data_IF_750897148187
#
_entry.id   IF_750897148187
#
_cell.length_a   1.000
_cell.length_b   1.000
_cell.length_c   1.000
_cell.angle_alpha   90.00
_cell.angle_beta   90.00
_cell.angle_gamma   90.00
#
_symmetry.space_group_name_H-M   'P 1'
#
loop_
_entity.id
_entity.type
_entity.pdbx_description
1 polymer ?
#
# COMPACT_ATOMS: atom_id res chain seq x y z
N UNK A 1 31.16 10.71 8.23
CA UNK A 1 30.55 10.76 9.59
C UNK A 1 29.27 12.00 9.77
N UNK A 2 29.17 12.95 9.22
CA UNK A 2 28.21 13.98 9.36
C UNK A 2 26.49 13.76 8.96
N UNK A 3 27.36 13.06 7.64
CA UNK A 3 25.93 13.26 5.87
C UNK A 3 24.93 11.50 6.57
N UNK A 4 25.56 11.09 6.40
CA UNK A 4 25.14 9.65 6.92
C UNK A 4 24.45 9.30 8.19
N UNK A 5 24.82 10.01 9.26
CA UNK A 5 23.89 10.57 10.69
C UNK A 5 22.95 11.17 10.32
N UNK A 6 22.99 11.95 9.21
CA UNK A 6 21.54 13.34 9.29
C UNK A 6 20.44 12.20 8.28
N UNK A 7 21.01 11.49 7.17
CA UNK A 7 20.38 10.65 6.39
C UNK A 7 19.71 9.32 7.34
N UNK A 8 20.07 8.90 8.21
CA UNK A 8 19.74 8.14 9.14
C UNK A 8 18.51 8.65 10.50
N UNK A 9 18.49 10.02 10.33
CA UNK A 9 17.90 10.58 11.35
C UNK A 9 16.51 11.02 10.82
N UNK A 10 16.89 11.71 9.27
CA UNK A 10 15.85 11.86 8.33
C UNK A 10 14.76 10.46 7.87
N UNK A 11 15.56 9.37 8.05
CA UNK A 11 14.68 8.37 7.66
C UNK A 11 14.32 7.55 8.71
N UNK A 12 14.22 7.85 9.96
CA UNK A 12 13.99 7.48 11.24
C UNK A 12 12.94 8.73 11.31
N UNK A 13 13.06 9.32 11.31
CA UNK A 13 11.76 10.51 11.38
C UNK A 13 10.48 10.84 10.15
N UNK A 14 11.09 10.17 9.11
CA UNK A 14 10.32 10.23 7.97
C UNK A 14 8.95 8.54 7.90
N UNK A 15 9.64 7.66 8.91
CA UNK A 15 9.11 6.11 9.10
C UNK A 15 8.44 6.24 10.25
N UNK A 16 8.71 6.93 11.27
CA UNK A 16 7.91 7.41 12.18
C UNK A 16 6.39 8.22 11.45
N UNK A 17 6.87 9.40 11.20
CA UNK A 17 5.65 10.16 10.56
C UNK A 17 4.18 8.89 10.05
N UNK A 18 5.40 8.39 8.94
CA UNK A 18 4.43 7.57 7.83
C UNK A 18 3.88 6.75 8.38
N UNK A 19 4.52 6.21 9.68
CA UNK A 19 3.49 4.63 10.07
C UNK A 19 2.41 5.42 11.62
N UNK A 20 2.73 6.65 11.96
CA UNK A 20 1.83 7.21 12.64
C UNK A 20 0.18 8.05 11.45
N UNK A 21 0.84 8.38 10.63
CA UNK A 21 -0.05 8.81 9.42
C UNK A 21 -0.81 7.46 9.06
N UNK A 22 -0.64 6.46 8.56
CA UNK A 22 -0.93 4.95 8.27
C UNK A 22 -2.31 4.80 8.93
N UNK A 23 -1.56 4.67 10.03
CA UNK A 23 -2.52 4.63 11.59
C UNK A 23 -3.87 5.29 12.04
N UNK A 24 -3.53 6.62 11.56
CA UNK A 24 -4.90 7.47 11.35
C UNK A 24 -5.86 7.34 10.09
N UNK A 25 -5.04 7.80 9.11
CA UNK A 25 -5.43 7.30 7.58
C UNK A 25 -6.42 5.87 7.79
N UNK A 26 -5.62 4.73 8.21
CA UNK A 26 -6.77 3.35 8.53
C UNK A 26 -7.73 4.02 9.12
N UNK A 27 -7.71 4.04 10.37
CA UNK A 27 -9.14 4.58 11.34
C UNK A 27 -9.92 5.53 10.18
N UNK A 28 -9.66 6.37 9.76
CA UNK A 28 -10.71 7.05 9.31
C UNK A 28 -11.27 6.28 7.81
N UNK A 29 -10.30 6.05 7.13
CA UNK A 29 -10.45 5.01 5.57
C UNK A 29 -11.88 4.11 6.45
N UNK A 30 -11.19 3.12 7.14
CA UNK A 30 -12.29 1.85 7.76
C UNK A 30 -13.60 2.96 8.05
N UNK A 31 -13.79 3.99 9.06
CA UNK A 31 -15.17 4.75 8.73
C UNK A 31 -15.93 4.88 8.16
N UNK A 32 -14.99 5.58 6.93
CA UNK A 32 -15.56 6.08 5.56
C UNK A 32 -16.33 5.02 5.11
N UNK A 33 -15.85 3.89 4.55
CA UNK A 33 -16.14 2.77 4.23
C UNK A 33 -17.66 2.18 5.23
N UNK A 34 -17.42 2.34 6.67
CA UNK A 34 -19.05 1.93 6.90
C UNK A 34 -20.14 2.94 7.43
N UNK A 35 -19.19 3.84 6.67
CA UNK A 35 -20.53 5.07 6.35
C UNK A 35 -21.38 5.03 5.00
N UNK A 36 -20.41 4.65 3.83
CA UNK A 36 -21.04 4.15 2.97
C UNK A 36 -21.35 2.78 2.37
N UNK A 37 -21.79 2.23 3.80
CA UNK A 37 -22.07 0.96 3.64
C UNK A 37 -21.38 -0.41 3.15
N UNK A 38 -20.10 -0.04 2.84
CA UNK A 38 -19.19 -1.18 2.46
C UNK A 38 -18.73 -2.45 3.25
N UNK A 39 -18.86 -3.16 2.83
CA UNK A 39 -19.14 -4.78 3.30
C UNK A 39 -17.07 -4.86 3.36
N UNK A 40 -16.59 -4.67 2.04
CA UNK A 40 -15.39 -5.16 1.74
C UNK A 40 -14.82 -4.58 0.31
N UNK A 41 -13.80 -4.12 0.48
CA UNK A 41 -13.03 -3.85 -0.62
C UNK A 41 -11.73 -4.50 -0.89
N UNK A 42 -11.14 -5.08 -2.09
CA UNK A 42 -10.16 -5.82 -2.71
C UNK A 42 -9.49 -4.95 -3.33
N UNK A 43 -8.03 -4.95 -3.08
CA UNK A 43 -7.43 -3.89 -4.17
C UNK A 43 -6.23 -5.41 -4.93
N UNK A 44 -5.92 -5.10 -6.20
CA UNK A 44 -5.41 -6.15 -6.43
C UNK A 44 -3.91 -5.25 -7.02
N UNK A 45 -2.73 -5.73 -7.21
CA UNK A 45 -1.63 -5.17 -7.63
C UNK A 45 -0.74 -5.84 -8.30
N UNK A 46 -0.13 -5.83 -9.12
CA UNK A 46 0.47 -6.35 -10.30
C UNK A 46 1.69 -5.76 -10.53
N UNK A 47 3.08 -6.14 -10.67
CA UNK A 47 3.84 -5.38 -10.98
C UNK A 47 5.34 -6.53 -11.89
N UNK A 48 6.05 -6.29 -12.53
CA UNK A 48 7.55 -6.95 -13.22
C UNK A 48 8.39 -5.74 -13.43
N UNK A 49 9.60 -6.10 -13.40
CA UNK A 49 10.76 -5.51 -14.39
C UNK A 49 10.37 -3.45 -13.81
N UNK A 50 10.73 -3.68 -11.89
CA UNK A 50 10.94 -2.47 -11.53
C UNK A 50 9.51 -1.41 -11.86
N UNK A 51 8.51 -1.98 -12.30
CA UNK A 51 7.35 -1.26 -12.45
C UNK A 51 6.02 -2.20 -12.01
N UNK A 52 5.00 -1.43 -11.60
CA UNK A 52 3.91 -1.96 -11.11
C UNK A 52 2.99 -1.08 -10.53
N UNK A 53 1.78 -1.48 -10.06
CA UNK A 53 0.75 -0.96 -9.21
C UNK A 53 -0.66 -1.59 -9.32
N UNK A 54 -1.64 -0.73 -8.62
CA UNK A 54 -3.03 -1.21 -8.46
C UNK A 54 -3.37 -1.56 -10.31
N UNK A 55 -3.92 -2.54 -10.25
CA UNK A 55 -4.00 -3.42 -11.51
C UNK A 55 -6.13 -3.21 -11.52
N UNK A 56 -6.67 -3.55 -9.99
CA UNK A 56 -8.16 -3.38 -9.77
C UNK A 56 -8.62 -3.39 -8.17
N UNK A 57 -10.16 -2.88 -8.36
CA UNK A 57 -10.53 -2.36 -7.39
C UNK A 57 -11.87 -3.22 -7.14
N UNK A 58 -12.19 -3.95 -6.20
CA UNK A 58 -13.51 -4.52 -6.19
C UNK A 58 -14.26 -4.16 -4.47
N UNK A 59 -15.18 -3.62 -4.81
CA UNK A 59 -16.32 -3.24 -4.11
C UNK A 59 -17.34 -4.33 -3.83
N UNK A 60 -18.25 -4.09 -2.51
CA UNK A 60 -18.69 -5.73 -1.69
C UNK A 60 -19.43 -4.50 -1.08
N UNK A 61 -20.93 -4.49 -1.37
CA UNK A 61 -21.80 -3.25 -0.31
C UNK A 61 -22.06 -2.28 -0.85
N UNK A 62 -22.67 -1.21 0.01
CA UNK A 62 -23.04 0.08 -0.49
C UNK A 62 -23.23 0.64 -1.88
N UNK A 63 -22.85 1.83 -2.36
CA UNK A 63 -23.73 1.74 -4.04
C UNK A 63 -22.38 1.23 -5.20
N UNK A 64 -21.68 0.34 -4.45
CA UNK A 64 -20.52 -0.63 -5.06
C UNK A 64 -19.25 0.59 -5.49
N UNK A 65 -18.84 1.09 -6.37
CA UNK A 65 -17.83 1.54 -6.92
C UNK A 65 -17.84 3.41 -6.65
N UNK A 66 -19.47 3.61 -6.67
CA UNK A 66 -19.74 4.79 -6.87
C UNK A 66 -19.92 5.34 -5.51
N UNK A 67 -19.12 4.54 -3.99
CA UNK A 67 -19.35 4.89 -2.65
C UNK A 67 -18.01 5.19 -3.34
N UNK A 68 -17.18 5.14 -3.81
CA UNK A 68 -15.86 5.38 -3.40
C UNK A 68 -14.79 6.47 -4.04
N UNK A 69 -16.41 7.44 -4.48
CA UNK A 69 -16.38 8.88 -4.98
C UNK A 69 -15.84 10.06 -3.80
N UNK A 70 -16.43 9.55 -2.78
CA UNK A 70 -16.17 10.86 -1.52
C UNK A 70 -15.26 11.13 -1.34
N UNK A 71 -15.19 12.27 -1.52
CA UNK A 71 -13.80 13.15 -0.77
C UNK A 71 -13.61 13.37 0.57
N UNK A 72 -12.14 12.24 1.32
CA UNK A 72 -11.72 12.27 1.84
C UNK A 72 -10.47 13.12 2.19
N UNK A 73 -10.15 13.45 3.74
CA UNK A 73 -8.84 14.16 4.19
C UNK A 73 -8.14 12.73 4.57
N UNK A 74 -6.76 12.91 4.28
CA UNK A 74 -5.50 11.93 4.63
C UNK A 74 -4.40 12.74 4.98
N UNK A 75 -3.27 11.97 5.73
CA UNK A 75 -2.18 12.84 5.69
C UNK A 75 -1.00 11.99 4.69
N UNK A 76 -0.34 12.90 3.91
CA UNK A 76 1.14 12.73 3.11
C UNK A 76 2.13 12.86 4.01
N UNK A 77 3.02 12.24 3.96
CA UNK A 77 4.68 12.60 4.75
C UNK A 77 5.03 12.73 3.31
N UNK A 78 6.35 13.99 3.46
CA UNK A 78 6.71 14.40 2.46
C UNK A 78 8.47 13.75 3.10
N UNK A 79 9.32 13.51 2.02
CA UNK A 79 10.30 11.99 2.30
C UNK A 79 11.45 13.49 2.56
N UNK A 80 11.31 14.80 1.82
CA UNK A 80 11.87 15.76 1.53
C UNK A 80 12.84 16.46 3.13
N UNK A 81 11.36 16.76 3.37
CA UNK A 81 11.02 17.85 4.53
C UNK A 81 10.31 17.31 6.39
N UNK A 82 10.37 15.62 5.72
CA UNK A 82 9.48 14.57 6.78
C UNK A 82 8.69 15.78 7.52
N UNK A 83 7.63 16.09 6.78
CA UNK A 83 6.94 16.92 7.31
C UNK A 83 4.89 16.43 7.04
N UNK A 84 4.15 16.55 7.26
CA UNK A 84 2.88 15.59 7.13
C UNK A 84 2.13 16.94 6.50
N UNK A 85 1.54 17.02 5.29
CA UNK A 85 0.46 17.52 4.68
C UNK A 85 -0.24 17.04 4.58
N UNK A 86 -2.25 17.69 4.73
CA UNK A 86 -2.97 17.08 4.48
C UNK A 86 -3.29 17.21 2.57
N UNK A 87 -4.32 15.91 2.19
CA UNK A 87 -4.25 15.95 1.29
C UNK A 87 -5.90 15.32 1.04
N UNK A 88 -6.41 15.38 0.38
CA UNK A 88 -7.91 15.29 -0.23
C UNK A 88 -8.29 14.75 -1.48
N UNK A 89 -8.43 13.75 -1.52
CA UNK A 89 -8.56 12.65 -2.58
C UNK A 89 -10.10 12.09 -2.73
N UNK A 90 -10.64 11.89 -3.69
CA UNK A 90 -11.55 10.20 -3.50
C UNK A 90 -11.39 9.23 -2.97
N UNK A 91 -11.98 8.65 -2.32
CA UNK A 91 -12.18 7.40 -1.29
C UNK A 91 -11.40 6.12 -1.68
N UNK A 92 -11.44 6.08 -3.06
CA UNK A 92 -10.92 5.18 -4.18
C UNK A 92 -9.33 5.51 -4.00
N UNK A 93 -8.67 6.35 -4.49
CA UNK A 93 -7.04 7.24 -4.50
C UNK A 93 -6.81 6.48 -3.44
N UNK A 94 -7.50 7.36 -2.08
CA UNK A 94 -6.48 7.04 -0.49
C UNK A 94 -6.98 5.32 -0.21
N UNK A 95 -7.80 4.53 -0.92
CA UNK A 95 -7.57 3.24 -0.50
C UNK A 95 -5.99 2.36 -1.22
N UNK A 96 -6.23 2.82 -2.70
CA UNK A 96 -5.00 2.30 -3.44
C UNK A 96 -3.40 2.65 -3.19
N UNK A 97 -3.41 4.63 -2.88
CA UNK A 97 -2.20 4.48 -1.71
C UNK A 97 -2.03 4.07 -0.32
N UNK A 98 -3.14 3.68 0.10
CA UNK A 98 -2.99 3.06 1.59
C UNK A 98 -2.63 1.70 1.53
N UNK A 99 -3.08 1.16 0.51
CA UNK A 99 -2.87 -0.30 -0.19
C UNK A 99 -1.71 -0.82 -0.35
N UNK A 100 -0.88 0.39 -0.86
CA UNK A 100 0.62 0.33 -1.75
C UNK A 100 0.92 0.37 -0.19
N UNK A 101 1.11 0.93 0.83
CA UNK A 101 1.58 1.83 1.76
C UNK A 101 2.17 0.11 2.43
N UNK A 102 0.73 -0.55 2.52
CA UNK A 102 0.46 -2.05 3.63
C UNK A 102 1.94 -2.88 2.59
N UNK A 103 1.79 -2.76 1.56
CA UNK A 103 2.61 -3.91 0.68
C UNK A 103 4.00 -3.04 1.13
N UNK A 104 4.62 -1.74 0.69
CA UNK A 104 5.84 -1.87 0.91
C UNK A 104 6.13 -1.55 2.71
N UNK A 105 5.23 -1.99 3.26
CA UNK A 105 5.91 -2.54 4.84
C UNK A 105 7.06 -3.73 4.98
N UNK A 106 5.92 -4.76 4.24
CA UNK A 106 6.27 -6.11 4.47
C UNK A 106 7.36 -6.20 3.15
N UNK A 107 6.60 -6.51 1.71
CA UNK A 107 7.37 -6.23 0.71
C UNK A 107 7.72 -5.62 0.11
N UNK A 108 8.55 -4.51 0.35
CA UNK A 108 9.25 -3.21 -0.55
C UNK A 108 10.12 -3.87 -1.71
N UNK A 109 9.96 -2.87 -2.82
CA UNK A 109 10.55 -3.59 -3.91
C UNK A 109 9.73 -5.14 -4.96
N UNK A 110 8.42 -5.42 -4.09
CA UNK A 110 7.71 -6.34 -4.69
C UNK A 110 7.63 -6.21 -6.71
N UNK A 111 7.81 -5.42 -7.09
CA UNK A 111 7.80 -4.78 -8.31
C UNK A 111 9.48 -5.41 -9.05
N UNK A 112 10.21 -5.55 -8.32
CA UNK A 112 12.01 -5.32 -9.01
C UNK A 112 12.17 -7.02 -9.88
N UNK A 113 12.50 -7.24 -10.64
CA UNK A 113 13.36 -8.36 -12.10
C UNK A 113 11.33 -8.62 -12.15
N UNK A 114 11.60 -10.20 -11.03
CA UNK A 114 10.81 -11.11 -11.65
C UNK A 114 9.51 -10.41 -10.99
N UNK A 115 9.42 -9.78 -10.47
CA UNK A 115 8.36 -8.75 -9.77
C UNK A 115 7.45 -9.86 -9.21
N UNK A 116 5.89 -9.44 -8.29
CA UNK A 116 5.29 -9.60 -7.41
C UNK A 116 3.79 -9.13 -7.71
N UNK A 117 2.83 -10.16 -6.97
CA UNK A 117 1.51 -9.80 -7.31
C UNK A 117 0.68 -10.23 -6.29
N UNK A 118 0.13 -9.30 -5.26
CA UNK A 118 -1.33 -9.69 -4.73
C UNK A 118 -2.75 -9.02 -4.29
N UNK A 119 -2.96 -9.57 -3.59
CA UNK A 119 -4.47 -8.07 -2.88
C UNK A 119 -4.13 -7.74 -1.50
N UNK A 120 -4.94 -6.48 -1.19
CA UNK A 120 -4.89 -5.88 -0.49
C UNK A 120 -6.08 -5.74 0.07
N UNK A 121 -6.70 -6.54 1.31
CA UNK A 121 -8.36 -6.58 1.65
C UNK A 121 -8.52 -5.92 2.61
N UNK A 122 -9.19 -5.00 2.66
CA UNK A 122 -10.21 -3.67 3.98
C UNK A 122 -11.36 -4.17 3.92
N UNK A 123 -11.69 -4.85 5.49
CA UNK A 123 -12.92 -5.40 5.82
C UNK A 123 -13.10 -4.72 6.89
N UNK A 124 -14.34 -3.70 6.48
CA UNK A 124 -14.62 -2.81 7.50
C UNK A 124 -15.75 -3.11 9.05
N UNK A 125 -16.20 -4.69 8.60
CA UNK A 125 -17.25 -4.80 9.53
C UNK A 125 -16.36 -6.00 10.43
N UNK A 126 -15.17 -6.36 9.97
CA UNK A 126 -14.18 -7.07 10.82
C UNK A 126 -12.98 -6.23 11.56
N UNK A 127 -12.85 -4.92 11.23
CA UNK A 127 -12.08 -4.38 11.45
C UNK A 127 -11.02 -4.66 11.10
N UNK A 128 -10.43 -5.16 9.52
CA UNK A 128 -9.38 -6.06 9.45
C UNK A 128 -8.65 -5.60 8.18
N UNK A 129 -7.66 -5.72 8.31
CA UNK A 129 -7.08 -5.61 6.42
C UNK A 129 -6.24 -6.35 6.85
N UNK A 130 -5.91 -7.41 5.18
CA UNK A 130 -5.38 -8.51 4.83
C UNK A 130 -4.68 -8.17 3.13
N UNK A 131 -3.61 -8.74 4.18
CA UNK A 131 -2.22 -8.54 2.53
C UNK A 131 -2.12 -9.81 2.30
N UNK A 132 -1.92 -10.43 1.34
CA UNK A 132 -1.30 -11.17 0.50
C UNK A 132 -0.78 -11.06 -0.72
N UNK A 133 0.57 -11.98 -0.42
CA UNK A 133 0.67 -11.62 -1.51
C UNK A 133 1.98 -12.63 -2.05
N UNK A 134 2.45 -12.62 -3.48
CA UNK A 134 3.38 -13.43 -4.03
C UNK A 134 4.57 -12.96 -4.81
N UNK A 135 5.52 -14.00 -4.45
CA UNK A 135 6.73 -12.99 -5.38
C UNK A 135 7.33 -14.16 -6.15
N UNK A 136 7.62 -13.70 -7.29
CA UNK A 136 8.14 -14.12 -8.40
C UNK A 136 9.52 -14.79 -8.50
N UNK A 137 10.10 -16.01 -8.49
CA UNK A 137 11.72 -16.16 -9.14
C UNK A 137 12.21 -17.08 -9.71
N UNK A 138 12.78 -16.96 -10.35
CA UNK A 138 13.70 -17.91 -11.77
C UNK A 138 14.53 -18.73 -10.78
N UNK A 139 14.87 -20.00 -10.87
CA UNK A 139 16.34 -20.74 -10.86
C UNK A 139 16.57 -21.25 -12.01
N UNK A 140 17.74 -22.30 -11.89
CA UNK A 140 18.67 -22.66 -12.57
C UNK A 140 19.53 -23.68 -12.07
N UNK A 141 19.45 -24.76 -12.71
CA UNK A 141 20.29 -25.88 -12.33
C UNK A 141 21.60 -26.34 -13.50
N UNK A 142 22.70 -26.41 -13.50
CA UNK A 142 23.88 -26.57 -14.32
C UNK A 142 24.25 -27.59 -13.56
N UNK A 143 24.52 -28.78 -14.87
CA UNK A 143 25.05 -30.02 -14.58
C UNK A 143 25.97 -30.22 -15.70
N UNK A 144 27.28 -30.28 -15.20
CA UNK A 144 28.20 -30.90 -16.45
C UNK A 144 28.94 -32.36 -16.55
N UNK A 145 28.70 -32.93 -17.23
CA UNK A 145 29.21 -34.29 -17.13
C UNK A 145 30.46 -34.44 -18.41
N UNK A 146 31.33 -35.17 -17.89
CA UNK A 146 33.09 -35.64 -18.99
C UNK A 146 32.63 -36.78 -18.79
N UNK A 147 33.10 -37.20 -20.14
CA UNK A 147 32.93 -38.79 -21.17
C UNK A 147 34.04 -39.44 -21.13
#
# INVERSE_FOLDING_TARGET
MSEIKTMLEQMDRYNRLKRESQTEDRATVMAALKACGITKVVIRYDGYGDSGGVEDCQVEGGQGQESLSVPMQTKLVDWSSAETTSHTAPLREVLETLAMQYVDVEHSGWENNEGGAGNVAFDPIADKITVSHTENYISYEDFMHTY
#
